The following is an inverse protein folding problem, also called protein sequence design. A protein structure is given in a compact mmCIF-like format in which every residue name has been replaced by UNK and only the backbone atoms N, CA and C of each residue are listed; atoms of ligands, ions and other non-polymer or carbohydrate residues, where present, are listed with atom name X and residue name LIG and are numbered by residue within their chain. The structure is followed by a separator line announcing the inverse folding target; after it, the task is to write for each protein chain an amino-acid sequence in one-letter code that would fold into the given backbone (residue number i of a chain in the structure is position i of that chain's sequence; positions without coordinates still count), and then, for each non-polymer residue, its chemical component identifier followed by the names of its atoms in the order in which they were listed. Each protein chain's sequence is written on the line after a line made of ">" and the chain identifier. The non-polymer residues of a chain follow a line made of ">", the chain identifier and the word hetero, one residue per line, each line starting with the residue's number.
data_IF_851020607822
#
_entry.id   IF_851020607822
#
_cell.length_a   1.000
_cell.length_b   1.000
_cell.length_c   1.000
_cell.angle_alpha   90.00
_cell.angle_beta   90.00
_cell.angle_gamma   90.00
#
_symmetry.space_group_name_H-M   'P 1'
#
loop_
_entity.id
_entity.type
_entity.pdbx_description
1 polymer ?
#
# COMPACT_ATOMS: atom_id res chain seq x y z
N UNK A 1 14.51 13.76 15.08
CA UNK A 1 12.67 12.71 14.39
C UNK A 1 13.16 13.48 12.98
N UNK A 2 12.72 12.69 11.76
CA UNK A 2 12.54 13.12 10.27
C UNK A 2 11.50 14.30 9.91
N UNK A 3 11.69 15.19 9.49
CA UNK A 3 10.22 16.00 8.45
C UNK A 3 10.03 15.38 7.49
N UNK A 4 8.84 14.62 7.26
CA UNK A 4 8.18 13.94 6.65
C UNK A 4 7.07 14.73 6.26
N UNK A 5 7.13 14.86 4.78
CA UNK A 5 5.97 15.61 3.78
C UNK A 5 4.88 14.62 3.30
N UNK A 6 4.07 15.11 3.01
CA UNK A 6 2.66 13.53 1.77
C UNK A 6 2.05 14.58 1.07
N UNK A 7 2.42 14.45 -0.21
CA UNK A 7 1.76 14.88 -1.25
C UNK A 7 0.74 13.85 -1.85
N UNK A 8 -0.51 14.39 -2.66
CA UNK A 8 -0.94 13.45 -3.82
C UNK A 8 -0.32 13.43 -4.65
N UNK A 9 0.10 12.03 -5.71
CA UNK A 9 0.18 11.66 -6.88
C UNK A 9 -0.55 11.32 -7.89
N UNK A 10 0.11 12.18 -8.72
CA UNK A 10 -0.48 11.90 -10.20
C UNK A 10 -0.22 10.74 -11.56
N UNK A 11 -0.66 10.56 -12.39
CA UNK A 11 -0.54 10.24 -13.56
C UNK A 11 1.08 9.96 -13.61
N UNK A 12 1.69 11.15 -14.11
CA UNK A 12 3.49 11.53 -14.08
C UNK A 12 3.94 10.83 -13.16
N UNK A 13 4.07 10.20 -11.74
CA UNK A 13 4.43 9.62 -10.88
C UNK A 13 4.38 8.45 -11.35
N UNK A 14 3.80 7.93 -12.13
CA UNK A 14 3.85 6.62 -12.27
C UNK A 14 5.43 5.38 -12.37
N UNK A 15 6.19 6.63 -13.03
CA UNK A 15 7.22 5.64 -13.38
C UNK A 15 8.21 5.71 -11.33
N UNK A 16 8.07 6.40 -10.52
CA UNK A 16 8.06 6.27 -9.39
C UNK A 16 7.47 5.51 -8.46
N UNK A 17 6.21 5.27 -8.55
CA UNK A 17 6.07 4.43 -7.94
C UNK A 17 6.03 2.97 -8.65
N UNK A 18 6.34 2.74 -9.60
CA UNK A 18 6.92 1.44 -9.90
C UNK A 18 8.41 1.26 -9.44
N UNK A 19 8.86 1.98 -9.56
CA UNK A 19 10.53 1.88 -9.05
C UNK A 19 10.31 1.81 -7.67
N UNK A 20 9.76 2.16 -6.69
CA UNK A 20 9.30 1.74 -5.45
C UNK A 20 9.36 0.50 -5.10
N UNK A 21 8.39 -0.14 -5.98
CA UNK A 21 7.51 -1.40 -5.67
C UNK A 21 8.65 -2.54 -5.89
N UNK A 22 9.56 -2.29 -7.18
CA UNK A 22 10.53 -3.12 -7.86
C UNK A 22 12.01 -2.74 -6.69
N UNK A 23 11.93 -1.99 -6.48
CA UNK A 23 12.71 -1.95 -5.28
C UNK A 23 12.60 -2.06 -3.77
N UNK A 24 11.02 -2.80 -3.42
CA UNK A 24 10.94 -3.24 -2.45
C UNK A 24 10.42 -4.47 -1.64
N UNK A 25 10.04 -4.96 -3.07
CA UNK A 25 9.65 -6.07 -3.31
C UNK A 25 10.23 -6.96 -2.98
N UNK A 26 11.44 -7.57 -3.86
CA UNK A 26 12.40 -8.42 -3.42
C UNK A 26 12.59 -8.64 -2.52
N UNK A 27 13.10 -7.93 -1.31
CA UNK A 27 13.72 -8.01 0.03
C UNK A 27 12.28 -8.11 1.17
N UNK A 28 10.89 -7.43 0.45
CA UNK A 28 9.48 -7.93 1.41
C UNK A 28 9.28 -9.32 1.02
N UNK A 29 9.38 -9.86 -0.44
CA UNK A 29 8.90 -10.98 -0.50
C UNK A 29 9.66 -11.87 -1.00
N UNK A 30 10.98 -11.56 -1.40
CA UNK A 30 11.85 -12.84 -1.80
C UNK A 30 12.10 -14.18 -1.36
N UNK A 31 11.57 -14.35 0.02
CA UNK A 31 11.95 -15.41 0.82
C UNK A 31 10.50 -16.07 0.79
N UNK A 32 9.29 -15.61 0.23
CA UNK A 32 7.82 -15.64 0.88
C UNK A 32 7.62 -16.44 -0.53
N UNK A 33 7.55 -15.74 -1.94
CA UNK A 33 7.14 -16.10 -2.95
C UNK A 33 8.45 -16.12 -3.86
N UNK A 34 8.13 -16.85 -5.10
CA UNK A 34 8.99 -17.20 -6.45
C UNK A 34 9.55 -15.96 -6.94
N UNK A 35 10.70 -15.60 -7.24
CA UNK A 35 10.63 -14.62 -8.45
C UNK A 35 10.21 -14.57 -9.54
N UNK A 36 9.76 -15.33 -10.29
CA UNK A 36 8.68 -15.68 -11.36
C UNK A 36 7.05 -15.21 -10.34
N UNK A 37 6.94 -15.13 -9.47
CA UNK A 37 6.02 -14.41 -9.07
C UNK A 37 5.49 -13.16 -9.27
N UNK A 38 6.68 -12.34 -8.17
CA UNK A 38 7.24 -11.14 -7.77
C UNK A 38 7.11 -10.90 -9.51
N UNK A 39 7.92 -10.95 -10.19
CA UNK A 39 7.89 -10.39 -11.88
C UNK A 39 6.37 -10.59 -12.52
N UNK A 40 5.47 -11.49 -12.32
CA UNK A 40 4.32 -11.59 -12.54
C UNK A 40 3.74 -10.62 -12.08
N UNK A 41 3.66 -10.52 -10.93
CA UNK A 41 2.68 -9.49 -9.73
C UNK A 41 2.69 -8.11 -10.00
N UNK A 42 4.33 -7.76 -10.06
CA UNK A 42 4.96 -6.75 -10.49
C UNK A 42 4.43 -5.74 -12.09
N UNK A 43 4.55 -6.60 -12.88
CA UNK A 43 3.86 -6.08 -14.27
C UNK A 43 2.30 -5.96 -14.07
N UNK A 44 1.70 -7.01 -13.37
CA UNK A 44 0.04 -7.03 -13.09
C UNK A 44 -0.49 -6.09 -12.34
N UNK A 45 0.39 -5.27 -11.23
CA UNK A 45 -0.24 -4.48 -10.48
C UNK A 45 0.33 -3.09 -10.99
N UNK A 46 1.73 -3.23 -11.74
CA UNK A 46 2.84 -1.78 -11.47
C UNK A 46 3.15 -1.04 -13.17
N UNK A 47 2.73 -2.03 -13.89
CA UNK A 47 3.15 -1.25 -15.11
C UNK A 47 2.21 -0.06 -14.96
N UNK A 48 2.79 0.66 -16.33
CA UNK A 48 2.14 2.02 -16.60
C UNK A 48 0.79 1.87 -16.90
N UNK A 49 -0.01 1.03 -17.50
CA UNK A 49 -1.58 0.73 -17.64
C UNK A 49 -2.15 0.68 -16.99
N UNK A 50 -1.57 -0.47 -15.87
CA UNK A 50 -2.02 -0.59 -14.88
C UNK A 50 -2.45 0.11 -13.73
N UNK A 51 -1.35 0.85 -13.32
CA UNK A 51 -1.46 2.63 -12.71
C UNK A 51 -2.28 3.43 -13.18
N UNK A 52 -2.14 3.88 -14.42
CA UNK A 52 -3.37 4.65 -15.00
C UNK A 52 -4.57 4.20 -14.83
N UNK A 53 -5.01 2.65 -14.98
CA UNK A 53 -6.52 2.39 -14.94
C UNK A 53 -6.70 2.64 -12.91
N UNK A 54 -5.98 2.34 -12.62
CA UNK A 54 -6.28 2.31 -11.08
C UNK A 54 -6.60 4.03 -10.53
N UNK A 55 -5.76 4.44 -11.42
CA UNK A 55 -6.06 5.99 -10.74
C UNK A 55 -7.17 6.52 -11.21
N UNK A 56 -7.58 6.28 -12.27
CA UNK A 56 -8.95 6.32 -13.42
C UNK A 56 -10.11 5.40 -13.01
N UNK A 57 -9.85 4.73 -12.04
CA UNK A 57 -11.03 3.82 -11.57
C UNK A 57 -11.49 4.60 -10.40
N UNK A 58 -10.41 5.22 -9.38
CA UNK A 58 -10.69 5.94 -7.98
C UNK A 58 -9.95 5.37 -6.82
N UNK A 59 -8.79 5.11 -7.21
CA UNK A 59 -7.77 4.43 -6.67
C UNK A 59 -7.03 6.39 -6.26
N UNK A 60 -6.82 6.77 -5.11
CA UNK A 60 -5.75 8.02 -4.81
C UNK A 60 -4.14 7.46 -4.23
N UNK A 61 -3.60 8.26 -4.60
CA UNK A 61 -2.06 7.50 -4.49
C UNK A 61 -1.47 8.88 -3.71
N UNK A 62 -0.38 8.70 -2.96
CA UNK A 62 0.16 9.86 -1.57
C UNK A 62 1.43 9.23 -1.83
N UNK A 63 2.36 10.39 -2.00
CA UNK A 63 3.37 10.07 -1.87
C UNK A 63 4.57 10.74 -0.54
N UNK A 64 5.27 10.01 0.15
CA UNK A 64 6.37 10.42 1.28
C UNK A 64 7.21 10.80 1.00
N UNK A 65 8.08 12.10 1.37
CA UNK A 65 9.10 12.70 1.48
C UNK A 65 9.56 12.54 2.39
N UNK A 66 10.49 12.78 2.64
CA UNK A 66 11.97 12.77 3.57
C UNK A 66 12.78 13.80 4.14
N UNK A 67 12.97 14.72 4.77
CA UNK A 67 14.14 16.00 4.99
C UNK A 67 15.17 15.71 4.78
N UNK A 68 16.09 15.69 4.37
CA UNK A 68 17.77 15.41 4.40
C UNK A 68 18.40 16.77 5.35
N UNK A 69 19.91 16.04 5.28
CA UNK A 69 20.41 16.99 5.89
C UNK A 69 21.24 18.19 5.52
N UNK A 70 21.00 18.23 3.89
CA UNK A 70 21.49 18.96 2.76
C UNK A 70 19.95 19.80 3.08
N UNK A 71 18.26 19.87 3.70
CA UNK A 71 17.54 20.81 3.35
C UNK A 71 16.84 19.90 2.15
N UNK A 72 17.02 19.04 1.70
CA UNK A 72 16.91 18.33 0.47
C UNK A 72 15.76 17.68 0.90
N UNK A 73 14.64 17.53 0.37
CA UNK A 73 13.55 16.40 0.18
C UNK A 73 13.84 15.02 -0.79
N UNK A 74 13.92 14.39 -0.06
CA UNK A 74 13.66 12.83 -0.95
C UNK A 74 12.38 12.14 -1.05
N UNK A 75 11.57 11.44 -2.30
CA UNK A 75 10.63 11.05 -2.04
C UNK A 75 11.12 9.25 -1.97
N UNK A 76 10.29 8.62 -0.89
CA UNK A 76 10.96 7.50 -0.08
C UNK A 76 9.78 6.62 0.07
N UNK A 77 8.66 6.95 -0.45
CA UNK A 77 7.55 5.60 -0.45
C UNK A 77 6.28 6.55 -1.07
N UNK A 78 5.26 4.95 -0.98
CA UNK A 78 3.71 5.37 -1.40
C UNK A 78 2.80 4.68 -0.85
N UNK A 79 1.69 5.39 -0.60
CA UNK A 79 0.50 4.58 -0.67
C UNK A 79 -0.94 4.67 -1.90
N UNK A 80 -1.49 3.79 -1.84
CA UNK A 80 -2.85 3.56 -2.29
C UNK A 80 -3.67 3.56 -1.88
N UNK A 81 -5.31 4.13 -1.76
CA UNK A 81 -6.12 4.31 -1.06
C UNK A 81 -7.67 3.93 -2.02
N UNK A 82 -8.46 3.19 -2.10
CA UNK A 82 -9.76 3.91 -2.89
C UNK A 82 -11.07 3.56 -2.03
N UNK A 83 -12.21 3.81 -2.35
CA UNK A 83 -12.97 3.63 -2.01
C UNK A 83 -13.74 1.70 -2.26
N UNK A 84 -14.50 1.53 -1.08
CA UNK A 84 -15.01 -0.15 -1.46
C UNK A 84 -15.90 -0.12 -1.24
N UNK A 85 -17.32 -1.09 -2.05
CA UNK A 85 -18.29 -1.58 -1.49
C UNK A 85 -18.49 -2.72 -1.46
N UNK A 86 -18.41 -3.16 -0.49
CA UNK A 86 -18.60 -4.72 -0.03
C UNK A 86 -19.99 -5.11 -0.12
N UNK A 87 -19.92 -6.90 -0.68
CA UNK A 87 -20.98 -7.22 -1.17
C UNK A 87 -22.12 -7.23 0.42
N UNK A 88 -23.28 -6.18 0.27
CA UNK A 88 -24.50 -6.47 1.07
C UNK A 88 -24.20 -5.43 2.13
N UNK A 89 -23.31 -4.51 2.00
CA UNK A 89 -22.88 -3.51 2.81
C UNK A 89 -23.53 -2.34 2.21
N UNK A 90 -24.29 -1.31 3.39
CA UNK A 90 -24.88 -0.41 3.03
C UNK A 90 -24.28 1.04 3.37
N UNK A 91 -22.82 1.05 3.68
CA UNK A 91 -21.98 1.68 3.72
C UNK A 91 -20.98 1.48 2.99
N UNK A 92 -20.14 2.36 1.91
CA UNK A 92 -18.85 2.14 1.24
C UNK A 92 -17.93 2.64 2.60
N UNK A 93 -16.46 1.48 2.55
CA UNK A 93 -15.43 1.05 3.07
C UNK A 93 -14.15 1.66 2.40
N UNK A 94 -13.11 1.76 2.87
CA UNK A 94 -12.05 2.13 2.06
C UNK A 94 -10.96 0.59 2.40
N UNK A 95 -10.07 0.94 0.96
CA UNK A 95 -8.81 -0.26 1.41
C UNK A 95 -8.11 0.53 1.07
N UNK A 96 -6.84 0.43 1.99
CA UNK A 96 -5.40 0.57 1.68
C UNK A 96 -5.08 -0.35 0.49
N UNK A 97 -5.10 -0.17 -0.91
CA UNK A 97 -4.23 -0.82 -1.90
C UNK A 97 -2.52 -1.49 -1.75
N UNK A 98 -2.22 -0.47 -1.04
CA UNK A 98 -0.82 -0.66 -1.36
C UNK A 98 -0.26 0.44 -0.37
N UNK A 99 1.31 0.03 0.32
CA UNK A 99 1.75 1.09 1.44
C UNK A 99 3.61 0.33 1.10
N UNK A 100 4.09 1.21 0.59
CA UNK A 100 5.42 0.85 0.22
C UNK A 100 6.47 1.80 0.64
N UNK A 101 8.05 1.81 1.58
CA UNK A 101 8.85 2.20 1.77
C UNK A 101 9.69 1.82 1.35
N UNK A 102 10.71 2.54 0.80
CA UNK A 102 12.35 2.47 0.54
C UNK A 102 12.79 1.62 1.14
N UNK A 103 14.13 0.72 1.51
CA UNK A 103 14.32 -0.26 2.75
C UNK A 103 15.69 1.18 3.18
N UNK A 104 16.33 1.68 2.66
CA UNK A 104 16.47 2.90 3.08
C UNK A 104 16.24 4.03 4.47
N UNK A 105 15.00 4.10 3.55
CA UNK A 105 14.13 5.06 4.62
C UNK A 105 13.16 4.09 5.57
N UNK A 106 13.08 2.99 5.76
CA UNK A 106 12.50 2.25 6.61
C UNK A 106 13.00 2.87 7.97
N UNK A 107 11.90 2.61 8.98
CA UNK A 107 12.38 3.17 10.48
C UNK A 107 12.48 4.86 10.42
N UNK A 108 12.22 5.61 9.26
CA UNK A 108 12.11 7.29 9.04
C UNK A 108 10.52 7.62 9.81
N UNK A 109 9.51 6.58 9.80
CA UNK A 109 8.48 7.01 10.46
C UNK A 109 7.41 7.35 8.66
N UNK A 110 7.81 7.18 7.61
CA UNK A 110 7.23 7.81 6.29
C UNK A 110 6.28 6.64 6.22
N UNK A 111 6.35 5.27 6.76
CA UNK A 111 4.91 4.17 6.22
C UNK A 111 3.83 4.83 7.77
N UNK A 112 4.26 5.07 8.37
CA UNK A 112 3.29 5.87 9.58
C UNK A 112 2.33 6.80 9.18
N UNK A 113 3.55 7.94 8.15
CA UNK A 113 2.73 9.19 7.90
C UNK A 113 2.01 8.83 6.53
N UNK A 114 2.72 7.45 5.80
CA UNK A 114 1.61 7.76 4.27
C UNK A 114 0.08 6.48 5.36
N UNK A 115 0.23 5.97 6.58
CA UNK A 115 -0.80 5.40 7.04
C UNK A 115 -1.44 5.97 7.20
N UNK A 116 -1.47 6.87 8.36
CA UNK A 116 -2.09 8.28 8.76
C UNK A 116 -2.66 9.11 7.52
N UNK A 117 -1.72 9.42 6.23
CA UNK A 117 -2.70 10.28 5.44
C UNK A 117 -4.25 9.39 4.72
N UNK A 118 -3.99 7.78 4.74
CA UNK A 118 -4.74 6.80 3.95
C UNK A 118 -5.68 7.12 4.64
N UNK A 119 -5.51 7.02 6.65
CA UNK A 119 -6.93 6.87 7.14
C UNK A 119 -7.22 8.15 7.46
N UNK A 120 -6.80 9.54 7.56
CA UNK A 120 -7.57 10.90 7.31
C UNK A 120 -8.45 10.46 5.84
N UNK A 121 -7.67 10.49 4.57
CA UNK A 121 -8.70 10.17 3.42
C UNK A 121 -10.24 9.29 3.80
N UNK A 122 -9.72 8.19 4.56
CA UNK A 122 -11.24 7.74 4.65
C UNK A 122 -12.04 8.06 5.60
N UNK A 123 -11.60 8.59 6.49
CA UNK A 123 -12.65 9.23 7.67
C UNK A 123 -13.14 10.46 7.04
N UNK A 124 -12.56 11.86 6.36
CA UNK A 124 -13.33 12.40 5.40
C UNK A 124 -14.12 12.10 4.41
N UNK A 125 -13.89 11.01 3.81
CA UNK A 125 -14.93 10.36 3.02
C UNK A 125 -16.10 9.87 3.95
N UNK A 126 -16.01 9.92 5.41
CA UNK A 126 -17.53 9.50 5.42
C UNK A 126 -17.24 7.60 5.74
N UNK A 127 -16.15 7.04 5.64
CA UNK A 127 -16.08 6.10 5.71
C UNK A 127 -16.02 5.34 7.45
N UNK A 128 -17.11 3.91 7.62
CA UNK A 128 -17.00 3.62 9.16
C UNK A 128 -15.59 2.97 9.47
N UNK A 129 -14.73 2.45 8.17
CA UNK A 129 -13.58 1.50 8.42
C UNK A 129 -12.95 1.36 7.35
N UNK A 130 -11.18 1.53 7.46
CA UNK A 130 -10.76 0.56 6.15
C UNK A 130 -10.02 -0.78 6.74
N UNK A 131 -9.67 -1.61 5.51
CA UNK A 131 -9.72 -2.49 5.19
C UNK A 131 -7.82 -2.88 4.32
N UNK A 132 -7.01 -3.72 4.39
CA UNK A 132 -6.18 -4.19 3.77
C UNK A 132 -6.30 -5.68 3.75
N UNK A 133 -5.71 -5.96 2.76
CA UNK A 133 -4.54 -7.44 2.67
C UNK A 133 -2.97 -7.50 3.11
N UNK A 134 -2.43 -8.75 3.23
CA UNK A 134 -1.58 -8.69 3.68
C UNK A 134 -1.01 -10.23 3.73
N UNK A 135 -0.36 -10.82 3.14
CA UNK A 135 0.26 -11.71 2.89
C UNK A 135 0.83 -12.40 4.45
N UNK A 136 0.58 -13.63 4.97
CA UNK A 136 0.42 -14.00 5.95
C UNK A 136 2.07 -14.30 6.37
N UNK A 137 3.00 -14.08 5.69
CA UNK A 137 4.12 -14.41 6.06
C UNK A 137 5.15 -13.06 6.44
N UNK A 138 4.39 -11.77 5.43
CA UNK A 138 4.73 -10.90 5.67
C UNK A 138 4.89 -9.98 7.01
N UNK A 139 6.04 -9.39 7.36
CA UNK A 139 5.99 -8.56 8.40
C UNK A 139 5.46 -7.52 8.92
N UNK A 140 4.99 -7.18 8.01
CA UNK A 140 4.08 -6.06 8.04
C UNK A 140 2.55 -6.35 8.45
N UNK A 141 2.15 -7.21 9.12
CA UNK A 141 1.28 -7.84 9.86
C UNK A 141 1.59 -7.39 11.07
N UNK A 142 2.85 -7.00 11.60
CA UNK A 142 2.74 -6.69 12.64
C UNK A 142 2.72 -5.23 12.54
N UNK A 143 3.08 -4.48 12.18
CA UNK A 143 2.94 -3.16 11.96
C UNK A 143 1.64 -3.08 11.94
N UNK A 144 0.60 -3.34 11.28
CA UNK A 144 -0.52 -3.21 11.46
C UNK A 144 -1.41 -3.64 12.46
N UNK A 145 -0.69 -4.20 13.57
CA UNK A 145 -1.24 -4.66 14.32
C UNK A 145 -1.41 -3.88 15.67
N UNK A 146 0.06 -3.10 15.78
CA UNK A 146 0.45 -1.87 16.52
C UNK A 146 -0.39 -1.04 16.22
N UNK A 147 -0.82 -0.48 14.78
CA UNK A 147 -1.29 0.69 14.39
C UNK A 147 -3.40 0.19 14.48
N UNK A 148 -3.91 -0.90 15.23
CA UNK A 148 -4.76 -1.10 16.02
C UNK A 148 -5.97 -1.79 14.71
N UNK A 149 -5.41 -2.06 13.67
CA UNK A 149 -6.18 -2.87 12.73
C UNK A 149 -6.01 -4.58 13.04
N UNK A 150 -7.36 -4.82 13.52
CA UNK A 150 -7.20 -6.52 13.87
C UNK A 150 -7.74 -7.45 12.17
N UNK A 151 -7.22 -8.58 12.68
CA UNK A 151 -7.05 -9.82 11.63
C UNK A 151 -9.07 -10.06 11.91
N UNK A 152 -9.14 -9.80 10.62
CA UNK A 152 -10.87 -10.86 10.20
C UNK A 152 -10.87 -12.04 9.53
N UNK A 153 -10.59 -12.25 8.32
CA UNK A 153 -10.30 -13.61 7.81
C UNK A 153 -9.01 -14.01 7.33
N UNK A 154 -9.13 -14.88 6.99
CA UNK A 154 -7.82 -15.47 6.10
C UNK A 154 -8.65 -15.23 3.82
N UNK A 155 -7.80 -14.72 3.86
CA UNK A 155 -7.84 -14.81 2.06
C UNK A 155 -6.81 -15.31 1.27
N UNK A 156 -6.92 -16.48 0.31
CA UNK A 156 -6.58 -17.08 -0.50
C UNK A 156 -7.24 -16.68 -1.94
N UNK A 157 -6.09 -16.37 -2.63
CA UNK A 157 -7.20 -15.96 -3.89
C UNK A 157 -5.84 -16.18 -5.41
N UNK A 158 -6.71 -17.28 -6.51
CA UNK A 158 -5.69 -17.73 -7.57
C UNK A 158 -5.64 -16.51 -8.33
N UNK A 159 -4.17 -16.13 -8.41
CA UNK A 159 -4.01 -14.84 -9.59
C UNK A 159 -3.74 -14.94 -10.98
N UNK A 160 -3.69 -16.38 -11.09
CA UNK A 160 -3.58 -16.92 -12.89
C UNK A 160 -2.23 -17.23 -12.43
N UNK A 161 -1.92 -18.07 -13.73
CA UNK A 161 -0.24 -18.12 -13.86
C UNK A 161 -0.09 -19.24 -13.38
N UNK A 162 -0.83 -20.21 -12.31
CA UNK A 162 -0.01 -20.99 -11.16
C UNK A 162 -0.11 -20.46 -10.05
N UNK A 163 -0.26 -18.30 -9.81
CA UNK A 163 0.26 -18.72 -8.75
C UNK A 163 -1.11 -17.82 -7.69
N UNK A 164 -0.63 -17.72 -6.55
CA UNK A 164 -2.04 -17.37 -5.26
C UNK A 164 -1.17 -16.21 -4.14
N UNK A 165 -2.20 -15.11 -4.05
CA UNK A 165 -1.95 -14.66 -2.71
C UNK A 165 -2.48 -15.45 -1.76
N UNK A 166 -1.48 -15.26 -0.64
CA UNK A 166 -2.42 -16.20 0.77
C UNK A 166 -2.25 -15.42 1.48
N UNK A 167 -3.40 -14.02 1.93
CA UNK A 167 -2.76 -13.31 2.95
C UNK A 167 -4.21 -12.96 4.34
N UNK A 168 -3.94 -12.49 5.33
CA UNK A 168 -4.85 -11.88 6.02
C UNK A 168 -5.64 -10.98 5.58
N UNK A 169 -7.21 -10.58 6.02
CA UNK A 169 -7.72 -9.95 5.74
C UNK A 169 -7.91 -8.72 7.15
N UNK A 170 -7.11 -7.73 7.28
CA UNK A 170 -7.19 -7.04 8.48
C UNK A 170 -8.31 -5.57 8.51
N UNK A 171 -8.49 -5.24 9.10
CA UNK A 171 -9.50 -4.24 9.57
C UNK A 171 -9.15 -3.47 10.50
N UNK A 172 -9.18 -1.53 10.33
CA UNK A 172 -9.45 -0.79 11.39
C UNK A 172 -10.51 -0.14 11.40
N UNK A 173 -11.39 0.23 12.35
CA UNK A 173 -12.77 0.54 12.48
C UNK A 173 -12.57 2.03 13.28
N UNK A 174 -13.05 3.16 12.63
CA UNK A 174 -13.02 4.76 12.96
C UNK A 174 -13.78 4.79 13.95
#
# INVERSE_FOLDING_TARGET
>A
MNEIQIRTAGIEDRAFIRSVAERTWPSTYGSIISQAQIDFMLDWMYSNDALAQQMNTGAEFYIASIKKINDQWEEVGFCSVSPEKEEGAITTTYKLNKLYVLPKAQGSGAGKALLDKAIEVAKLAGAPSMFLQVNKLNSAYTFYLKKGFIKEADFKFDIGNGFFMDDYVMRLHF
#
